data_IF_369876419947
#
_entry.id   IF_369876419947
#
_cell.length_a   1.000
_cell.length_b   1.000
_cell.length_c   1.000
_cell.angle_alpha   90.00
_cell.angle_beta   90.00
_cell.angle_gamma   90.00
#
_symmetry.space_group_name_H-M   'P 1'
#
loop_
_entity.id
_entity.type
_entity.pdbx_description
1 polymer ?
#
# COMPACT_ATOMS: atom_id res chain seq x y z
N UNK A 1 -11.30 -0.59 5.44
CA UNK A 1 -10.46 0.69 3.99
C UNK A 1 -8.55 0.64 4.72
N UNK A 2 -7.67 0.23 3.86
CA UNK A 2 -6.46 0.40 4.09
C UNK A 2 -5.93 1.52 5.17
N UNK A 3 -4.88 1.51 6.09
CA UNK A 3 -4.81 2.45 6.84
C UNK A 3 -3.09 2.98 7.00
N UNK A 4 -2.90 4.02 7.15
CA UNK A 4 -1.45 4.21 7.61
C UNK A 4 -1.02 4.49 9.15
N UNK A 5 -0.69 3.97 9.57
CA UNK A 5 -0.98 3.93 10.98
C UNK A 5 0.57 3.77 11.89
N UNK A 6 0.97 4.39 12.74
CA UNK A 6 2.70 4.55 13.67
C UNK A 6 2.35 3.14 14.34
N UNK A 7 3.25 2.07 13.92
CA UNK A 7 3.26 0.99 14.86
C UNK A 7 4.08 0.72 15.68
N UNK A 8 3.74 1.24 17.04
CA UNK A 8 4.63 0.97 18.38
C UNK A 8 5.59 -0.25 18.64
N UNK A 9 5.52 -1.19 17.67
CA UNK A 9 6.45 -2.50 18.11
C UNK A 9 7.57 -2.39 17.47
N UNK A 10 7.07 -1.61 16.10
CA UNK A 10 8.43 -1.88 15.38
C UNK A 10 8.62 0.06 15.24
N UNK A 11 8.18 0.89 15.70
CA UNK A 11 8.83 2.37 16.09
C UNK A 11 8.90 2.91 14.43
N UNK A 12 7.98 2.57 13.63
CA UNK A 12 7.75 3.58 12.49
C UNK A 12 6.43 3.11 11.74
N UNK A 13 6.22 3.82 10.91
CA UNK A 13 4.69 3.93 10.33
C UNK A 13 4.83 3.05 8.95
N UNK A 14 3.71 2.89 8.94
CA UNK A 14 3.47 1.26 8.26
C UNK A 14 1.88 1.45 7.57
N UNK A 15 1.68 1.25 6.33
CA UNK A 15 0.46 0.90 5.61
C UNK A 15 0.42 -0.46 6.15
N UNK A 16 -0.76 -0.73 6.50
CA UNK A 16 -1.93 -1.68 6.84
C UNK A 16 -3.03 -1.99 6.02
N UNK A 17 -3.31 -2.97 5.28
CA UNK A 17 -3.91 -3.78 4.41
C UNK A 17 -4.42 -4.74 4.89
N UNK A 18 -6.30 -4.79 4.97
CA UNK A 18 -6.92 -5.72 5.43
C UNK A 18 -7.77 -6.44 4.64
N UNK A 19 -7.98 -7.77 4.73
CA UNK A 19 -8.84 -8.90 3.99
C UNK A 19 -9.58 -8.43 3.09
N UNK A 20 -10.77 -7.50 3.65
CA UNK A 20 -11.93 -6.59 2.73
C UNK A 20 -11.55 -5.95 2.05
N UNK A 21 -9.60 -5.38 2.36
CA UNK A 21 -9.96 -4.08 1.75
C UNK A 21 -10.05 -4.34 -0.35
N UNK A 22 -10.24 -3.02 -0.81
CA UNK A 22 -10.39 -3.44 -2.14
C UNK A 22 -8.07 -2.42 -2.55
N UNK A 23 -7.75 -3.11 -4.07
CA UNK A 23 -7.05 -2.21 -4.32
C UNK A 23 -6.98 -0.49 -4.48
N UNK A 24 -8.29 -0.06 -4.72
CA UNK A 24 -9.07 1.08 -4.61
C UNK A 24 -8.63 1.57 -3.24
N UNK A 25 -9.33 0.99 -2.25
CA UNK A 25 -8.95 1.55 -0.92
C UNK A 25 -7.67 1.56 -0.34
N UNK A 26 -6.79 0.88 -0.62
CA UNK A 26 -5.65 1.01 -0.84
C UNK A 26 -4.86 2.15 -1.34
N UNK A 27 -5.36 2.46 -2.69
CA UNK A 27 -4.51 3.57 -3.56
C UNK A 27 -5.28 4.98 -2.71
N UNK A 28 -6.19 4.95 -2.29
CA UNK A 28 -6.92 5.94 -1.42
C UNK A 28 -6.57 6.59 0.07
N UNK A 29 -5.90 5.38 0.43
CA UNK A 29 -5.67 6.01 1.70
C UNK A 29 -3.95 6.38 1.58
N UNK A 30 -3.51 5.75 0.66
CA UNK A 30 -1.86 6.41 0.10
C UNK A 30 -2.52 7.92 -0.41
N UNK A 31 -3.41 8.16 -1.61
CA UNK A 31 -3.69 9.12 -1.68
C UNK A 31 -3.53 10.07 -1.04
N UNK A 32 -4.81 10.22 0.00
CA UNK A 32 -4.87 10.95 1.31
C UNK A 32 -3.79 11.36 1.93
N UNK A 33 -3.03 10.60 1.96
CA UNK A 33 -1.69 10.60 3.00
C UNK A 33 -0.39 11.64 2.43
N UNK A 34 -0.60 11.56 0.80
CA UNK A 34 -0.07 12.36 -0.19
C UNK A 34 -0.53 13.99 0.26
N UNK A 35 -1.51 13.90 -0.44
CA UNK A 35 -2.43 15.40 -0.32
C UNK A 35 -2.20 16.21 1.51
N UNK A 36 -1.47 15.26 2.39
CA UNK A 36 -1.02 15.95 3.83
C UNK A 36 0.10 15.93 4.18
N UNK A 37 1.11 15.26 3.14
CA UNK A 37 2.37 15.35 3.65
C UNK A 37 3.29 15.35 2.07
N UNK A 38 3.98 16.53 1.91
CA UNK A 38 4.86 16.83 0.42
C UNK A 38 6.09 15.96 1.46
N UNK A 39 6.23 14.67 0.90
CA UNK A 39 7.34 14.04 1.48
C UNK A 39 7.62 12.40 0.14
N UNK A 40 9.14 12.69 -0.04
CA UNK A 40 9.52 11.37 -0.21
C UNK A 40 9.66 9.97 0.69
N UNK A 41 8.38 9.54 0.70
CA UNK A 41 8.44 8.25 2.18
C UNK A 41 8.18 6.99 1.75
N UNK A 42 8.92 6.11 2.23
CA UNK A 42 8.77 4.62 1.93
C UNK A 42 8.28 3.87 3.03
N UNK A 43 6.86 3.28 2.76
CA UNK A 43 6.33 2.34 3.95
C UNK A 43 6.43 1.39 3.41
N UNK A 44 6.65 0.30 4.79
CA UNK A 44 6.37 -0.71 4.84
C UNK A 44 4.90 -1.53 5.10
N UNK A 45 4.31 -2.38 4.07
CA UNK A 45 3.28 -2.82 3.54
C UNK A 45 2.80 -4.04 4.70
N UNK A 46 1.97 -4.09 5.22
CA UNK A 46 2.05 -4.91 6.37
C UNK A 46 0.17 -5.71 5.90
N UNK A 47 -0.51 -6.95 5.52
CA UNK A 47 -0.95 -7.09 5.78
C UNK A 47 -1.95 -7.86 7.02
N UNK A 48 -2.91 -7.45 7.23
CA UNK A 48 -3.42 -7.95 8.49
C UNK A 48 -4.89 -8.86 8.23
N UNK A 49 -5.13 -10.45 8.67
CA UNK A 49 -5.68 -11.34 8.45
C UNK A 49 -7.17 -10.92 9.76
N UNK A 50 -7.28 -10.15 10.45
CA UNK A 50 -8.55 -10.13 11.65
C UNK A 50 -7.52 -10.91 12.73
N UNK A 51 -6.74 -11.82 12.93
CA UNK A 51 -5.80 -12.48 13.75
C UNK A 51 -4.93 -11.33 14.92
N UNK A 52 -4.90 -10.20 14.27
CA UNK A 52 -3.92 -9.35 15.12
C UNK A 52 -2.27 -9.60 14.54
N UNK A 53 -2.24 -10.62 13.65
CA UNK A 53 -1.11 -10.94 13.59
C UNK A 53 -0.56 -9.97 12.08
N UNK A 54 0.96 -9.34 11.71
CA UNK A 54 0.99 -8.50 10.94
C UNK A 54 2.39 -8.84 9.72
N UNK A 55 1.34 -9.29 8.94
CA UNK A 55 2.71 -10.13 7.89
C UNK A 55 3.21 -8.96 6.90
N UNK A 56 4.52 -9.08 6.72
CA UNK A 56 5.04 -7.75 6.31
C UNK A 56 4.99 -8.20 4.84
N UNK A 57 4.53 -7.75 3.85
CA UNK A 57 3.89 -7.92 2.47
C UNK A 57 4.98 -7.43 1.72
N UNK A 58 5.31 -6.63 1.56
CA UNK A 58 6.01 -5.24 0.43
C UNK A 58 6.44 -4.09 1.07
N UNK A 59 6.63 -3.00 0.19
CA UNK A 59 6.95 -1.75 0.32
C UNK A 59 5.83 -0.77 -0.67
N UNK A 60 5.77 -0.08 -0.08
CA UNK A 60 5.01 1.24 -0.48
C UNK A 60 5.92 2.84 -0.78
N UNK A 61 6.77 3.29 -2.21
CA UNK A 61 7.11 4.68 -1.56
C UNK A 61 6.15 5.75 -2.44
N UNK A 62 5.66 6.59 -2.01
CA UNK A 62 5.16 8.03 -2.41
C UNK A 62 6.33 8.77 -2.40
N UNK A 63 6.33 9.25 -3.73
CA UNK A 63 6.94 10.88 -4.10
C UNK A 63 6.56 11.81 -4.74
N UNK A 64 7.01 12.47 -4.96
CA UNK A 64 6.20 14.15 -5.53
C UNK A 64 7.01 14.51 -7.06
N UNK A 65 6.34 14.17 -8.39
CA UNK A 65 6.64 14.51 -9.38
C UNK A 65 7.21 15.78 -9.68
N UNK A 66 8.12 16.60 -9.23
CA UNK A 66 7.75 17.98 -9.67
C UNK A 66 7.42 19.08 -10.81
N UNK A 67 7.88 17.83 -11.89
CA UNK A 67 7.89 18.32 -13.60
C UNK A 67 6.60 17.99 -13.80
N UNK A 68 5.83 17.10 -13.50
CA UNK A 68 4.00 16.31 -13.62
C UNK A 68 3.24 17.24 -12.63
N UNK A 69 3.90 17.59 -11.79
CA UNK A 69 3.31 17.96 -10.75
C UNK A 69 1.81 16.91 -10.19
N UNK A 70 2.55 15.77 -10.06
CA UNK A 70 1.69 14.76 -9.63
C UNK A 70 2.43 13.49 -8.55
N UNK A 71 1.33 13.38 -7.87
CA UNK A 71 1.91 12.17 -6.93
C UNK A 71 2.12 10.84 -7.42
N UNK A 72 3.17 10.39 -7.32
CA UNK A 72 3.65 8.85 -7.89
C UNK A 72 3.73 7.89 -6.88
N UNK A 73 2.96 7.07 -7.23
CA UNK A 73 2.72 5.71 -5.66
C UNK A 73 3.41 4.59 -6.64
N UNK A 74 5.02 4.20 -6.24
CA UNK A 74 5.06 3.25 -6.58
C UNK A 74 5.43 1.93 -5.79
N UNK A 75 5.06 0.64 -5.72
CA UNK A 75 4.41 -0.48 -5.08
C UNK A 75 5.85 -1.44 -5.29
N UNK A 76 6.29 -2.29 -4.00
CA UNK A 76 7.54 -3.15 -3.92
C UNK A 76 7.16 -4.67 -3.44
N UNK A 77 7.38 -5.28 -4.21
CA UNK A 77 7.31 -6.97 -3.36
C UNK A 77 8.01 -6.98 -1.86
N UNK A 78 8.64 -7.78 -0.98
CA UNK A 78 9.71 -8.21 -0.40
C UNK A 78 11.06 -8.10 -0.48
N UNK A 79 10.98 -8.59 -1.90
CA UNK A 79 12.62 -8.59 -2.50
C UNK A 79 12.97 -7.39 -2.99
N UNK A 80 11.91 -6.27 -2.70
CA UNK A 80 12.40 -5.27 -3.33
C UNK A 80 11.89 -4.88 -5.48
N UNK A 81 11.18 -5.98 -5.89
CA UNK A 81 10.84 -5.39 -6.66
C UNK A 81 10.08 -4.78 -7.27
N UNK A 82 10.28 -3.40 -8.13
CA UNK A 82 9.40 -2.69 -8.38
C UNK A 82 7.87 -3.28 -9.42
N UNK A 83 6.04 -3.13 -8.75
CA UNK A 83 5.28 -3.46 -10.03
C UNK A 83 5.32 -2.88 -10.77
N UNK A 84 5.64 -3.07 -12.01
CA UNK A 84 6.03 -2.37 -13.13
C UNK A 84 4.31 -1.37 -13.73
N UNK A 85 3.19 -1.54 -13.30
CA UNK A 85 1.63 -0.92 -13.45
C UNK A 85 1.09 -1.59 -12.52
N UNK A 86 0.29 -0.69 -12.16
CA UNK A 86 -0.74 -1.04 -11.24
C UNK A 86 -1.64 -1.82 -11.14
N UNK A 87 -2.06 -2.90 -12.55
CA UNK A 87 -2.29 -4.60 -12.86
C UNK A 87 -1.25 -5.10 -12.01
N UNK A 88 -0.16 -5.47 -12.40
CA UNK A 88 0.79 -6.09 -11.37
C UNK A 88 0.55 -5.79 -9.91
N UNK A 89 0.57 -4.84 -9.53
CA UNK A 89 0.70 -3.92 -7.98
C UNK A 89 -0.86 -5.02 -7.37
N UNK A 90 -1.91 -4.78 -8.07
CA UNK A 90 -3.51 -5.17 -7.78
C UNK A 90 -2.95 -6.52 -7.68
N UNK A 91 -2.87 -7.61 -8.43
CA UNK A 91 -2.47 -8.77 -8.66
C UNK A 91 -1.51 -9.28 -7.28
N UNK A 92 -1.03 -8.30 -7.20
CA UNK A 92 0.16 -8.87 -5.92
C UNK A 92 -0.61 -9.01 -5.07
N UNK A 93 -1.46 -7.86 -4.71
CA UNK A 93 -2.20 -7.39 -3.88
C UNK A 93 -3.55 -8.65 -2.97
N UNK A 94 -4.16 -9.23 -4.79
CA UNK A 94 -4.64 -10.06 -5.04
C UNK A 94 -4.37 -11.39 -4.06
N UNK A 95 -3.41 -11.86 -4.90
CA UNK A 95 -2.69 -13.16 -4.48
C UNK A 95 -2.48 -13.36 -2.93
N UNK A 96 -1.58 -12.16 -2.34
CA UNK A 96 -0.80 -12.12 -0.71
C UNK A 96 -2.22 -12.17 -0.02
N UNK A 97 -3.16 -10.55 -0.23
CA UNK A 97 -3.81 -10.56 0.98
C UNK A 97 -5.95 -11.33 0.96
N UNK A 98 -5.38 -12.09 -0.48
CA UNK A 98 -6.55 -12.83 -0.73
C UNK A 98 -8.13 -11.18 -1.40
N UNK A 99 -7.56 -10.49 -1.57
CA UNK A 99 -8.18 -9.31 -1.49
C UNK A 99 -9.80 -9.73 -3.06
N UNK A 100 -10.80 -9.41 -2.22
CA UNK A 100 -11.96 -9.66 -3.47
C UNK A 100 -11.36 -8.87 -4.72
N UNK A 101 -11.78 -9.53 -5.36
CA UNK A 101 -11.79 -9.16 -7.35
C UNK A 101 -12.88 -8.67 -7.13
N UNK A 102 -13.00 -7.12 -7.43
CA UNK A 102 -13.60 -6.46 -8.17
C UNK A 102 -14.58 -7.03 -9.42
N UNK A 103 -15.79 -8.25 -8.82
CA UNK A 103 -16.56 -8.57 -9.70
C UNK A 103 -16.66 -7.65 -10.70
N UNK A 104 -16.38 -8.07 -11.93
CA UNK A 104 -17.06 -7.72 -13.32
C UNK A 104 -17.98 -8.40 -13.11
N UNK A 105 -19.52 -8.19 -13.26
CA UNK A 105 -20.58 -9.20 -13.66
C UNK A 105 -21.49 -8.21 -14.49
#
# INVERSE_FOLDING_TARGET
MASINYEHSLNEKILVVYDHDSFNDIQDALLMWCCHQYTNYTFKVYFNNYSHELTHIGFVKLSYNDTDAIHVIQQFTIDHEEQSNQWDAAKFYQDRCRLKSEGHC
#
